data_IF_456839698160
#
_entry.id   IF_456839698160
#
_cell.length_a   1.000
_cell.length_b   1.000
_cell.length_c   1.000
_cell.angle_alpha   90.00
_cell.angle_beta   90.00
_cell.angle_gamma   90.00
#
_symmetry.space_group_name_H-M   'P 1'
#
loop_
_entity.id
_entity.type
_entity.pdbx_description
1 polymer ?
#
# COMPACT_ATOMS: atom_id res chain seq x y z
N UNK A 1 7.39 28.55 15.66
CA UNK A 1 6.40 28.04 15.25
C UNK A 1 5.72 27.22 15.47
N UNK A 2 4.13 27.80 15.83
CA UNK A 2 3.22 26.95 16.44
C UNK A 2 3.10 25.66 15.51
N UNK A 3 2.39 24.36 16.47
CA UNK A 3 2.22 23.38 15.80
C UNK A 3 1.17 23.50 14.30
N UNK A 4 0.23 24.61 14.46
CA UNK A 4 -1.09 24.61 13.23
C UNK A 4 -0.18 25.14 12.22
N UNK A 5 0.98 25.29 12.26
CA UNK A 5 1.94 26.13 10.93
C UNK A 5 2.09 24.67 10.54
N UNK A 6 2.73 23.17 11.30
CA UNK A 6 3.37 22.38 10.39
C UNK A 6 2.20 21.66 9.83
N UNK A 7 0.67 21.61 10.47
CA UNK A 7 -0.34 20.85 9.60
C UNK A 7 -0.88 21.56 8.41
N UNK A 8 -0.85 22.47 8.23
CA UNK A 8 -1.21 23.26 6.94
C UNK A 8 -0.06 23.04 6.24
N UNK A 9 1.09 23.11 6.47
CA UNK A 9 2.12 22.77 5.84
C UNK A 9 1.89 21.24 5.01
N UNK A 10 1.41 20.04 5.84
CA UNK A 10 1.86 18.28 5.73
C UNK A 10 0.26 18.82 4.77
N UNK A 11 -0.61 18.92 5.13
CA UNK A 11 -1.90 19.48 4.27
C UNK A 11 -1.68 19.99 2.96
N UNK A 12 -1.00 20.55 2.57
CA UNK A 12 -1.07 22.02 1.26
C UNK A 12 -0.19 20.73 1.04
N UNK A 13 1.14 20.13 1.62
CA UNK A 13 2.00 19.07 0.42
C UNK A 13 1.21 17.98 0.17
N UNK A 14 0.38 17.56 1.31
CA UNK A 14 -0.34 16.06 1.02
C UNK A 14 -1.53 16.39 -0.50
N UNK A 15 -2.12 17.71 -0.50
CA UNK A 15 -3.34 18.52 -1.52
C UNK A 15 -2.40 17.83 -2.36
N UNK A 16 -0.83 18.44 -2.41
CA UNK A 16 -0.09 18.75 -4.20
C UNK A 16 0.50 17.27 -4.53
N UNK A 17 0.34 16.23 -3.85
CA UNK A 17 0.43 14.76 -3.94
C UNK A 17 -0.08 14.48 -4.13
N UNK A 18 -1.50 14.22 -3.64
CA UNK A 18 -2.36 13.61 -4.36
C UNK A 18 -3.79 14.29 -4.79
N UNK A 19 -3.18 14.70 -5.72
CA UNK A 19 -4.22 15.86 -6.10
C UNK A 19 -4.97 15.44 -7.32
N UNK A 20 -6.30 15.76 -7.36
CA UNK A 20 -7.07 15.13 -7.88
C UNK A 20 -6.55 14.81 -9.90
N UNK A 21 -6.29 16.37 -10.19
CA UNK A 21 -5.64 16.71 -11.56
C UNK A 21 -4.73 15.64 -12.39
N UNK A 22 -3.44 15.32 -10.45
CA UNK A 22 -2.79 14.57 -10.93
C UNK A 22 -2.62 12.95 -10.88
N UNK A 23 -3.75 11.93 -10.45
CA UNK A 23 -4.64 11.23 -10.25
C UNK A 23 -4.84 10.87 -12.06
N UNK A 24 -5.81 11.98 -12.17
CA UNK A 24 -6.70 11.89 -13.35
C UNK A 24 -6.12 11.46 -14.89
N UNK A 25 -4.74 12.48 -15.01
CA UNK A 25 -3.87 12.58 -15.90
C UNK A 25 -3.39 11.07 -15.82
N UNK A 26 -2.76 10.70 -14.61
CA UNK A 26 -2.30 9.47 -14.61
C UNK A 26 -2.96 8.47 -15.32
N UNK A 27 -3.93 8.16 -14.79
CA UNK A 27 -5.24 6.91 -15.23
C UNK A 27 -5.41 7.32 -16.38
N UNK A 28 -5.51 8.51 -17.23
CA UNK A 28 -5.62 8.75 -18.21
C UNK A 28 -4.41 8.15 -19.43
N UNK A 29 -3.08 8.25 -18.96
CA UNK A 29 -2.16 7.69 -19.41
C UNK A 29 -2.08 6.05 -19.28
N UNK A 30 -2.67 5.77 -18.46
CA UNK A 30 -2.40 4.19 -18.06
C UNK A 30 -2.78 3.00 -19.25
N UNK A 31 -4.10 4.15 -19.84
CA UNK A 31 -4.67 3.50 -21.58
C UNK A 31 -5.63 2.51 -21.22
N UNK A 32 -6.12 2.39 -20.12
CA UNK A 32 -6.48 0.91 -19.45
C UNK A 32 -8.29 0.78 -20.38
N UNK A 33 -8.02 -0.05 -20.90
CA UNK A 33 -9.33 -0.69 -22.09
C UNK A 33 -10.37 -0.76 -20.52
N UNK A 34 -11.62 -0.15 -21.42
CA UNK A 34 -12.84 -0.23 -20.82
C UNK A 34 -13.27 -1.92 -21.48
N UNK A 35 -13.04 -3.07 -20.50
CA UNK A 35 -13.61 -4.21 -20.96
C UNK A 35 -15.31 -4.46 -20.86
N UNK A 36 -15.98 -4.79 -21.99
CA UNK A 36 -17.53 -4.84 -21.95
C UNK A 36 -17.41 -5.81 -20.66
N UNK A 37 -17.92 -5.27 -19.60
CA UNK A 37 -18.65 -6.38 -18.57
C UNK A 37 -19.29 -7.42 -19.28
N UNK A 38 -19.01 -8.98 -19.58
CA UNK A 38 -19.55 -10.01 -19.35
C UNK A 38 -21.34 -10.01 -19.54
N UNK A 39 -21.92 -9.87 -19.73
CA UNK A 39 -23.25 -9.30 -19.85
C UNK A 39 -24.32 -11.05 -18.69
N UNK A 40 -22.95 -12.04 -18.72
CA UNK A 40 -22.93 -13.27 -18.31
C UNK A 40 -22.55 -14.12 -17.46
N UNK A 41 -22.29 -12.84 -16.32
CA UNK A 41 -21.90 -13.75 -14.82
C UNK A 41 -22.77 -14.25 -14.22
N UNK A 42 -22.50 -15.66 -14.65
CA UNK A 42 -22.84 -16.25 -13.61
C UNK A 42 -23.32 -15.89 -12.09
N UNK A 43 -24.56 -15.74 -11.32
CA UNK A 43 -23.97 -15.21 -9.52
C UNK A 43 -23.91 -16.38 -8.96
N UNK A 44 -23.64 -17.83 -9.61
CA UNK A 44 -23.55 -19.02 -8.58
C UNK A 44 -22.08 -19.04 -8.88
N UNK A 45 -21.57 -18.47 -9.65
CA UNK A 45 -19.54 -18.56 -9.94
C UNK A 45 -19.23 -17.63 -10.22
N UNK A 46 -18.95 -16.74 -8.71
CA UNK A 46 -17.84 -15.57 -8.99
C UNK A 46 -16.95 -15.94 -8.14
N UNK A 47 -15.55 -16.05 -9.18
CA UNK A 47 -14.55 -15.97 -8.81
C UNK A 47 -13.87 -14.79 -8.39
N UNK A 48 -13.14 -14.85 -7.03
CA UNK A 48 -13.04 -13.77 -6.21
C UNK A 48 -11.79 -13.53 -6.12
N UNK A 49 -10.50 -13.00 -6.13
CA UNK A 49 -8.90 -12.48 -6.06
C UNK A 49 -9.23 -12.07 -4.88
N UNK A 50 -8.26 -12.48 -3.59
CA UNK A 50 -8.18 -11.63 -2.81
C UNK A 50 -6.80 -11.14 -2.38
N UNK A 51 -6.56 -9.83 -2.25
CA UNK A 51 -4.48 -9.39 -2.19
C UNK A 51 -4.03 -9.59 -0.73
N UNK A 52 -3.75 -10.71 -0.95
CA UNK A 52 -2.61 -10.52 0.39
C UNK A 52 -1.13 -9.86 -0.03
N UNK A 53 -0.68 -8.92 1.35
CA UNK A 53 0.47 -7.99 0.46
C UNK A 53 0.99 -7.51 1.95
N UNK A 54 2.43 -7.32 2.52
CA UNK A 54 2.59 -6.37 3.32
C UNK A 54 2.78 -4.76 2.78
N UNK A 55 2.75 -4.03 3.98
CA UNK A 55 2.45 -2.52 3.57
C UNK A 55 4.02 -2.01 3.09
N UNK A 56 4.24 -1.57 1.76
CA UNK A 56 4.97 -0.81 1.34
C UNK A 56 4.91 0.31 1.33
N UNK A 57 5.68 1.55 1.85
CA UNK A 57 5.15 3.09 1.89
C UNK A 57 6.01 3.11 0.36
N UNK A 58 5.46 4.19 -0.51
CA UNK A 58 5.58 4.45 -1.59
C UNK A 58 5.46 6.51 -1.57
N UNK A 59 6.54 6.51 -2.64
CA UNK A 59 6.35 8.29 -2.51
C UNK A 59 6.21 8.95 -3.67
N UNK A 60 5.02 8.41 -4.09
CA UNK A 60 4.19 9.07 -5.02
C UNK A 60 2.97 8.34 -5.74
N UNK A 61 2.05 9.04 -5.67
CA UNK A 61 0.38 8.35 -5.97
C UNK A 61 0.43 7.66 -7.71
N UNK A 62 1.55 8.23 -8.20
CA UNK A 62 1.23 7.00 -9.52
C UNK A 62 2.16 5.51 -9.07
N UNK A 63 2.92 5.78 -8.49
CA UNK A 63 3.51 3.95 -7.73
C UNK A 63 2.55 3.38 -6.95
N UNK A 64 1.74 3.83 -6.04
CA UNK A 64 0.81 3.79 -6.01
C UNK A 64 -0.49 2.88 -6.78
N UNK A 65 -1.09 3.77 -7.57
CA UNK A 65 -1.81 3.44 -8.69
C UNK A 65 -1.01 2.14 -9.51
N UNK A 66 0.16 2.38 -9.83
CA UNK A 66 0.73 1.61 -10.96
C UNK A 66 0.87 0.01 -10.06
N UNK A 67 1.13 0.00 -8.41
CA UNK A 67 0.74 -1.22 -8.00
C UNK A 67 -0.30 -2.02 -7.55
N UNK A 68 -1.79 -0.77 -7.39
CA UNK A 68 -2.77 -1.40 -7.43
C UNK A 68 -3.73 -2.19 -9.37
N UNK A 69 -2.93 -1.54 -10.00
CA UNK A 69 -3.25 -1.96 -11.11
C UNK A 69 -2.61 -3.13 -11.51
N UNK A 70 -1.10 -3.16 -10.90
CA UNK A 70 -0.72 -4.75 -10.91
C UNK A 70 -1.32 -5.66 -10.60
N UNK A 71 -2.04 -5.32 -9.27
CA UNK A 71 -2.91 -6.13 -8.77
C UNK A 71 -3.80 -6.81 -9.75
N UNK A 72 -5.01 -5.64 -10.04
CA UNK A 72 -6.35 -5.91 -10.67
C UNK A 72 -5.89 -6.57 -11.69
N UNK A 73 -4.40 -6.53 -12.72
CA UNK A 73 -3.74 -6.74 -14.14
C UNK A 73 -3.84 -8.45 -13.93
N UNK A 74 -3.55 -8.48 -12.65
CA UNK A 74 -3.30 -10.27 -12.07
C UNK A 74 -4.88 -11.16 -12.10
N UNK A 75 -5.86 -10.64 -11.26
CA UNK A 75 -7.04 -10.47 -11.00
C UNK A 75 -7.65 -10.53 -12.56
N UNK A 76 -7.80 -10.13 -13.34
CA UNK A 76 -7.97 -10.24 -14.58
C UNK A 76 -7.88 -11.40 -15.62
N UNK A 77 -5.85 -11.56 -15.50
CA UNK A 77 -5.32 -12.83 -15.92
C UNK A 77 -6.18 -14.02 -15.26
N UNK A 78 -6.24 -13.86 -14.13
CA UNK A 78 -7.16 -15.28 -13.69
C UNK A 78 -8.43 -15.39 -13.48
N UNK A 79 -9.34 -14.62 -14.96
CA UNK A 79 -10.70 -14.84 -15.15
C UNK A 79 -11.55 -14.43 -13.66
N UNK A 80 -10.89 -13.65 -12.57
CA UNK A 80 -11.51 -12.82 -11.53
C UNK A 80 -12.56 -12.10 -11.74
N UNK A 81 -13.79 -11.98 -11.32
CA UNK A 81 -15.18 -11.41 -11.03
C UNK A 81 -15.18 -10.07 -10.09
N UNK A 82 -14.34 -10.12 -8.55
CA UNK A 82 -14.42 -9.21 -7.88
C UNK A 82 -12.67 -9.84 -7.63
N UNK A 83 -11.95 -8.70 -7.26
CA UNK A 83 -10.73 -8.26 -6.67
C UNK A 83 -10.85 -7.84 -4.88
N UNK A 84 -10.57 -7.73 -3.90
CA UNK A 84 -10.35 -7.99 -2.61
C UNK A 84 -9.35 -7.49 -2.05
N UNK A 85 -9.07 -5.79 -1.65
CA UNK A 85 -8.00 -5.56 -0.91
C UNK A 85 -8.01 -5.29 0.33
N UNK A 86 -7.38 -5.48 1.21
CA UNK A 86 -6.75 -5.49 2.84
C UNK A 86 -7.54 -3.93 3.02
N UNK A 87 -8.54 -3.63 4.41
CA UNK A 87 -8.50 -2.98 5.04
C UNK A 87 -8.01 -1.45 5.24
N UNK A 88 -6.46 -1.94 5.32
CA UNK A 88 -5.75 -0.89 5.98
C UNK A 88 -4.52 -0.78 4.30
N UNK A 89 -5.24 -0.89 2.75
CA UNK A 89 -4.60 -0.90 1.78
C UNK A 89 -3.96 0.73 1.81
N UNK A 90 -4.79 2.09 2.31
CA UNK A 90 -4.20 3.30 2.04
C UNK A 90 -2.55 3.60 2.42
N UNK A 91 -2.50 2.42 3.58
CA UNK A 91 -1.04 2.91 4.55
C UNK A 91 0.10 2.90 3.60
N UNK A 92 0.07 2.06 2.35
CA UNK A 92 1.36 2.38 1.16
C UNK A 92 1.85 4.29 1.25
N UNK A 93 0.70 4.67 1.85
CA UNK A 93 0.88 6.30 0.98
C UNK A 93 0.98 7.38 2.15
N UNK A 94 1.68 6.62 3.38
CA UNK A 94 2.56 7.52 4.28
C UNK A 94 3.86 7.40 4.17
N UNK A 95 4.09 6.73 2.63
CA UNK A 95 5.50 7.24 2.48
C UNK A 95 5.31 8.56 1.74
N UNK A 96 4.47 9.35 1.12
CA UNK A 96 4.01 10.98 0.68
C UNK A 96 4.32 11.84 2.56
N UNK A 97 3.96 11.48 3.28
CA UNK A 97 4.38 12.12 4.27
C UNK A 97 5.98 12.10 4.85
N UNK A 98 6.20 13.48 4.78
CA UNK A 98 7.61 14.25 5.01
C UNK A 98 8.31 13.65 5.67
N UNK A 99 9.77 12.97 5.63
CA UNK A 99 10.00 12.60 6.92
C UNK A 99 9.53 10.91 7.44
N UNK A 100 8.74 10.49 6.67
CA UNK A 100 7.96 9.09 6.64
C UNK A 100 9.18 7.81 6.49
N UNK A 101 9.35 7.78 5.76
CA UNK A 101 10.66 6.99 5.24
C UNK A 101 11.78 7.03 5.93
N UNK A 102 12.27 8.22 6.53
CA UNK A 102 13.23 7.92 8.02
C UNK A 102 12.75 7.49 9.49
N UNK A 103 11.86 7.56 9.63
CA UNK A 103 11.45 7.45 10.72
C UNK A 103 10.63 5.71 10.66
N UNK A 104 10.18 5.33 9.24
CA UNK A 104 9.90 3.83 8.76
C UNK A 104 11.27 3.32 9.19
N UNK A 105 12.63 4.07 8.86
CA UNK A 105 13.61 3.00 8.71
C UNK A 105 13.96 3.25 10.28
N UNK A 106 13.83 4.06 10.93
CA UNK A 106 14.43 4.07 12.83
C UNK A 106 13.79 2.60 13.59
N UNK A 107 12.37 3.28 12.82
CA UNK A 107 12.03 2.11 13.93
C UNK A 107 11.66 0.97 13.51
N UNK A 108 12.31 0.56 12.24
CA UNK A 108 12.42 -0.93 11.41
C UNK A 108 13.84 -1.08 12.09
N UNK A 109 15.09 -0.72 12.16
CA UNK A 109 15.80 -0.85 13.26
C UNK A 109 15.92 -0.72 14.83
N UNK A 110 14.87 -0.16 15.69
CA UNK A 110 14.97 -0.28 16.59
C UNK A 110 14.24 -1.88 16.68
N UNK A 111 13.31 -2.03 16.00
CA UNK A 111 12.11 -3.19 16.18
C UNK A 111 13.33 -4.50 15.91
N UNK A 112 14.33 -4.27 15.00
CA UNK A 112 15.51 -5.56 14.17
C UNK A 112 16.06 -5.66 15.60
N UNK A 113 16.73 -4.40 16.28
CA UNK A 113 17.95 -4.69 17.44
C UNK A 113 17.05 -5.21 18.37
N UNK A 114 15.93 -4.92 18.60
CA UNK A 114 15.28 -5.63 20.12
C UNK A 114 15.13 -7.27 19.53
N UNK A 115 14.61 -7.65 18.48
CA UNK A 115 14.27 -9.13 17.71
C UNK A 115 15.98 -9.63 18.30
N UNK A 116 16.85 -9.23 17.87
CA UNK A 116 18.17 -9.46 18.59
C UNK A 116 18.71 -9.89 19.46
N UNK A 117 17.63 -9.36 20.80
CA UNK A 117 18.21 -9.27 22.02
C UNK A 117 17.11 -10.04 22.66
N UNK A 118 16.28 -10.42 21.83
CA UNK A 118 15.53 -11.91 22.34
C UNK A 118 15.55 -12.91 21.57
N UNK A 119 16.36 -13.13 20.48
CA UNK A 119 16.73 -14.36 20.07
C UNK A 119 17.95 -14.68 20.39
N UNK A 120 18.15 -14.76 21.83
CA UNK A 120 19.07 -15.13 22.62
C UNK A 120 17.83 -16.48 23.26
N UNK A 121 16.16 -16.60 22.74
CA UNK A 121 15.78 -17.36 23.10
C UNK A 121 14.37 -17.34 21.91
N UNK A 122 14.46 -18.72 21.09
CA UNK A 122 13.49 -18.90 20.42
C UNK A 122 13.38 -18.86 18.69
N UNK A 123 13.32 -19.57 17.82
CA UNK A 123 14.13 -20.09 16.77
C UNK A 123 13.33 -19.01 15.65
N UNK A 124 13.91 -18.11 14.53
CA UNK A 124 13.57 -17.57 13.85
C UNK A 124 13.29 -17.97 12.36
N UNK A 125 12.11 -18.02 11.92
CA UNK A 125 11.53 -17.70 10.86
C UNK A 125 11.92 -16.96 9.80
N UNK A 126 11.99 -17.35 8.55
CA UNK A 126 12.72 -16.94 7.18
C UNK A 126 12.20 -15.87 6.34
N UNK A 127 11.81 -14.60 6.75
CA UNK A 127 11.21 -13.44 5.74
C UNK A 127 12.21 -12.90 5.82
N UNK A 128 12.53 -11.89 4.63
CA UNK A 128 13.73 -10.92 4.41
C UNK A 128 13.25 -9.77 4.03
N UNK A 129 12.77 -9.00 4.54
CA UNK A 129 12.16 -7.84 3.87
C UNK A 129 12.08 -6.24 4.65
N UNK A 130 12.43 -5.49 4.23
CA UNK A 130 12.96 -4.09 5.02
C UNK A 130 11.65 -3.27 5.57
N UNK A 131 10.46 -3.82 6.49
CA UNK A 131 9.44 -3.08 6.42
C UNK A 131 8.76 -3.56 7.77
N UNK A 132 9.75 -4.07 8.76
CA UNK A 132 9.30 -5.07 9.84
C UNK A 132 8.59 -3.80 11.24
N UNK A 133 8.42 -2.79 10.86
CA UNK A 133 7.24 -1.77 12.07
C UNK A 133 5.89 -1.92 11.43
N UNK A 134 5.74 -1.36 10.21
CA UNK A 134 4.35 -1.63 9.95
C UNK A 134 3.86 -2.71 9.91
N UNK A 135 4.48 -3.70 9.66
CA UNK A 135 4.18 -5.04 9.97
C UNK A 135 3.89 -5.55 10.92
N UNK A 136 4.75 -5.33 11.92
CA UNK A 136 4.29 -5.57 13.26
C UNK A 136 3.48 -4.75 13.94
N UNK A 137 3.12 -3.43 13.81
CA UNK A 137 2.22 -2.86 14.91
C UNK A 137 0.40 -3.35 13.73
N UNK A 138 0.71 -3.49 12.35
CA UNK A 138 -0.49 -4.10 12.08
C UNK A 138 -0.51 -5.52 11.93
N UNK A 139 0.07 -5.88 12.26
CA UNK A 139 -0.16 -7.79 12.62
C UNK A 139 -1.11 -8.55 13.51
N UNK A 140 -1.70 -7.26 13.84
CA UNK A 140 -3.01 -7.91 15.15
C UNK A 140 -4.29 -7.01 14.49
N UNK A 141 -4.36 -6.51 13.79
CA UNK A 141 -5.27 -6.20 13.27
C UNK A 141 -6.15 -6.85 11.95
#
# INVERSE_FOLDING_TARGET
>A
MSVVNMEFLIEKWLERKISLGRIEKYCQQLRIEKRRLSEDVNPENIRVSCVQRQIYPVNSIERYIDMLCGFVGQAVKDNSHLIIFPENNFFDLFGLIPGFNFLNQILNKKAIKNKDKEKDREEESHLKGNNNFLTTIFKGV
#
